data_IF_497262736037
#
_entry.id   IF_497262736037
#
_cell.length_a   1.000
_cell.length_b   1.000
_cell.length_c   1.000
_cell.angle_alpha   90.00
_cell.angle_beta   90.00
_cell.angle_gamma   90.00
#
_symmetry.space_group_name_H-M   'P 1'
#
loop_
_entity.id
_entity.type
_entity.pdbx_description
1 polymer ?
#
# COMPACT_ATOMS: atom_id res chain seq x y z
N UNK A 1 25.01 -13.34 26.14
CA UNK A 1 25.27 -12.38 25.41
C UNK A 1 23.40 -11.99 25.41
N UNK A 2 23.42 -10.24 25.55
CA UNK A 2 21.92 -10.05 26.16
C UNK A 2 21.43 -9.54 24.73
N UNK A 3 20.71 -9.97 24.02
CA UNK A 3 20.10 -9.56 23.15
C UNK A 3 18.85 -8.80 23.49
N UNK A 4 19.28 -7.55 23.72
CA UNK A 4 18.19 -6.35 24.59
C UNK A 4 17.59 -6.19 23.30
N UNK A 5 16.28 -5.58 23.12
CA UNK A 5 14.68 -5.33 22.29
C UNK A 5 15.26 -4.35 21.30
N UNK A 6 15.59 -5.15 19.97
CA UNK A 6 15.78 -4.20 18.53
C UNK A 6 14.52 -3.38 18.73
N UNK A 7 14.79 -1.95 19.34
CA UNK A 7 14.03 -1.10 19.05
C UNK A 7 13.97 -0.71 17.71
N UNK A 8 12.99 -0.97 16.76
CA UNK A 8 13.06 -0.68 15.45
C UNK A 8 12.84 1.07 15.38
N UNK A 9 14.05 1.63 14.78
CA UNK A 9 13.99 3.06 15.21
C UNK A 9 12.80 3.52 13.66
N UNK A 10 11.97 2.83 13.29
CA UNK A 10 10.76 2.94 12.68
C UNK A 10 9.49 2.29 12.81
N UNK A 11 8.61 3.50 12.51
CA UNK A 11 7.49 2.71 12.66
C UNK A 11 6.91 2.03 11.96
N UNK A 12 7.09 2.09 10.74
CA UNK A 12 6.87 1.10 9.67
C UNK A 12 8.17 0.60 8.18
N UNK A 13 8.38 -0.20 8.24
CA UNK A 13 9.35 -0.68 7.03
C UNK A 13 8.55 -1.49 6.29
N UNK A 14 8.88 -0.65 4.39
CA UNK A 14 8.23 -1.29 3.64
C UNK A 14 9.00 -1.82 2.55
N UNK A 15 8.37 -2.94 2.26
CA UNK A 15 9.17 -3.79 1.32
C UNK A 15 8.82 -2.93 -0.42
N UNK A 16 10.08 -2.82 -0.99
CA UNK A 16 9.43 -2.33 -2.38
C UNK A 16 10.78 -3.57 -3.17
N UNK A 17 9.73 -3.62 -4.40
CA UNK A 17 10.54 -4.56 -5.74
C UNK A 17 11.02 -3.49 -6.74
N UNK A 18 11.59 -3.92 -7.39
CA UNK A 18 11.92 -3.12 -8.70
C UNK A 18 11.21 -3.25 -10.01
N UNK A 19 10.70 -1.88 -10.30
CA UNK A 19 9.94 -1.78 -10.93
C UNK A 19 9.91 -2.59 -11.98
N UNK A 20 8.73 -3.13 -13.28
CA UNK A 20 8.23 -3.58 -14.69
C UNK A 20 7.75 -2.80 -15.08
N UNK A 21 7.20 -2.63 -16.77
CA UNK A 21 6.96 -1.86 -17.62
C UNK A 21 5.51 -2.31 -17.20
N UNK A 22 5.15 -3.58 -17.36
CA UNK A 22 3.51 -3.96 -17.02
C UNK A 22 3.26 -3.96 -15.15
N UNK A 23 4.10 -3.30 -14.35
CA UNK A 23 3.44 -3.10 -13.28
C UNK A 23 2.34 -2.25 -13.69
N UNK A 24 1.35 -1.95 -12.07
CA UNK A 24 0.38 -0.82 -12.24
C UNK A 24 0.02 -0.33 -10.89
N UNK A 25 0.61 0.29 -10.01
CA UNK A 25 0.21 0.71 -9.22
C UNK A 25 1.23 1.94 -8.65
N UNK A 26 1.45 2.42 -7.13
CA UNK A 26 2.40 3.35 -6.65
C UNK A 26 3.73 2.54 -6.75
N UNK A 27 4.53 3.34 -6.21
CA UNK A 27 6.42 3.04 -5.85
C UNK A 27 6.70 4.06 -5.43
N UNK A 28 8.21 4.08 -4.81
CA UNK A 28 8.43 5.10 -4.25
C UNK A 28 9.35 6.61 -5.12
N UNK A 29 8.60 8.08 -4.51
CA UNK A 29 9.00 8.84 -4.73
C UNK A 29 10.02 9.77 -3.91
N UNK A 30 10.40 10.91 -4.67
CA UNK A 30 10.83 12.13 -3.65
C UNK A 30 9.90 12.85 -3.68
N UNK A 31 9.44 13.08 -2.87
CA UNK A 31 8.14 14.34 -2.84
C UNK A 31 8.58 15.28 -1.48
N UNK A 32 8.70 16.84 -1.87
CA UNK A 32 8.76 17.33 -0.50
C UNK A 32 9.73 17.02 0.03
N UNK A 33 11.06 16.82 -0.20
CA UNK A 33 12.25 16.69 -0.02
C UNK A 33 12.20 15.28 0.88
N UNK A 34 11.49 14.27 0.93
CA UNK A 34 11.11 12.98 1.41
C UNK A 34 10.87 11.91 0.64
N UNK A 35 12.11 10.51 0.59
CA UNK A 35 11.21 9.79 -0.11
C UNK A 35 10.18 9.08 0.82
N UNK A 36 8.74 8.59 -0.19
CA UNK A 36 7.86 8.33 0.39
C UNK A 36 7.06 7.44 -0.97
N UNK A 37 6.04 6.48 -0.18
CA UNK A 37 5.15 5.49 -1.22
C UNK A 37 4.03 6.75 -1.79
N UNK A 38 3.92 6.64 -3.20
CA UNK A 38 3.09 7.94 -3.87
C UNK A 38 2.13 6.76 -4.48
N UNK A 39 1.09 6.52 -4.77
CA UNK A 39 0.09 5.76 -5.40
C UNK A 39 -0.60 6.47 -6.55
N UNK A 40 -0.95 6.00 -7.61
CA UNK A 40 -1.53 6.16 -9.23
C UNK A 40 -2.47 7.20 -8.56
N UNK A 41 -3.02 7.46 -7.80
CA UNK A 41 -4.37 8.65 -7.67
C UNK A 41 -3.70 9.92 -7.12
N UNK A 42 -2.12 9.90 -6.56
CA UNK A 42 -1.63 10.62 -6.25
C UNK A 42 -0.71 11.20 -6.74
N UNK A 43 -0.37 10.92 -8.59
CA UNK A 43 0.27 11.20 -9.65
C UNK A 43 -0.11 12.42 -10.05
N UNK A 44 0.97 12.94 -10.62
CA UNK A 44 0.11 14.62 -11.26
C UNK A 44 -0.73 13.82 -12.65
N UNK A 45 -0.34 12.71 -13.36
CA UNK A 45 -0.58 12.11 -14.75
C UNK A 45 -0.11 10.29 -14.47
N UNK A 46 -0.73 9.88 -15.19
CA UNK A 46 -0.72 8.30 -15.35
C UNK A 46 1.12 7.70 -16.01
N UNK A 47 1.83 8.40 -16.77
CA UNK A 47 2.74 8.48 -17.36
C UNK A 47 4.17 8.67 -16.30
N UNK A 48 3.49 9.24 -15.09
CA UNK A 48 4.48 9.62 -13.88
C UNK A 48 4.63 8.17 -13.17
N UNK A 49 3.59 7.42 -13.10
CA UNK A 49 3.73 6.17 -13.14
C UNK A 49 5.46 5.57 -13.31
N UNK A 50 5.28 5.39 -14.50
CA UNK A 50 6.68 4.39 -15.21
C UNK A 50 7.91 5.34 -14.67
N UNK A 51 8.03 6.25 -13.96
CA UNK A 51 9.19 6.96 -14.08
C UNK A 51 9.37 6.32 -12.48
N UNK A 52 9.28 5.98 -11.56
CA UNK A 52 9.33 5.39 -10.38
C UNK A 52 10.05 4.20 -10.72
N UNK A 53 11.03 3.80 -10.03
CA UNK A 53 12.10 3.13 -10.43
C UNK A 53 12.03 1.64 -8.97
N UNK A 54 10.94 2.10 -7.79
CA UNK A 54 10.68 0.80 -7.11
C UNK A 54 9.10 1.43 -7.16
N UNK A 55 8.71 -0.08 -7.37
CA UNK A 55 6.96 -0.55 -7.04
C UNK A 55 7.14 -0.82 -5.71
N UNK A 56 5.76 -0.42 -5.16
CA UNK A 56 5.40 -0.86 -4.15
C UNK A 56 4.39 -2.11 -3.67
N UNK A 57 5.05 -3.32 -2.88
CA UNK A 57 4.62 -4.20 -2.77
C UNK A 57 3.54 -4.60 -1.89
N UNK A 58 3.00 -3.88 -1.26
CA UNK A 58 2.14 -3.88 -0.45
C UNK A 58 2.35 -4.40 0.96
N UNK A 59 3.54 -4.83 1.28
CA UNK A 59 3.94 -5.56 2.45
C UNK A 59 4.32 -4.61 3.29
N UNK A 60 3.66 -4.57 4.75
CA UNK A 60 4.74 -3.65 5.90
C UNK A 60 5.00 -3.94 6.68
N UNK A 61 5.81 -3.87 7.41
CA UNK A 61 6.51 -4.46 9.12
C UNK A 61 6.02 -3.26 9.83
N UNK A 62 5.13 -3.17 10.78
CA UNK A 62 4.62 -1.86 11.64
C UNK A 62 4.82 -2.28 13.21
N UNK A 63 5.86 -1.16 13.34
CA UNK A 63 5.74 -1.56 15.26
C UNK A 63 4.40 -1.06 15.69
N UNK A 64 3.54 -1.95 15.93
CA UNK A 64 2.15 -1.30 16.68
C UNK A 64 2.19 -0.15 17.94
N UNK A 65 3.13 -0.19 18.66
CA UNK A 65 3.32 0.85 19.72
C UNK A 65 4.11 2.32 19.27
N UNK A 66 4.70 2.22 17.88
CA UNK A 66 5.24 3.55 17.24
C UNK A 66 4.12 3.96 16.58
N UNK A 67 2.63 3.27 15.82
CA UNK A 67 1.68 3.15 15.54
C UNK A 67 0.80 3.80 16.07
N UNK A 68 0.47 3.45 17.26
CA UNK A 68 -0.42 3.51 18.12
C UNK A 68 0.14 5.25 18.58
N UNK A 69 0.87 5.57 18.87
CA UNK A 69 1.44 7.04 19.05
C UNK A 69 1.29 7.78 17.66
N UNK A 70 1.11 7.93 16.78
CA UNK A 70 0.74 8.12 15.94
C UNK A 70 -0.66 8.67 15.80
N UNK A 71 -1.38 7.82 16.10
CA UNK A 71 -2.90 8.00 16.53
C UNK A 71 -2.94 9.01 17.95
N UNK A 72 -1.66 9.02 18.31
CA UNK A 72 -2.16 9.78 20.06
C UNK A 72 -2.59 8.62 21.12
N UNK A 73 -2.19 7.43 20.80
CA UNK A 73 -2.92 6.41 21.51
C UNK A 73 -1.84 5.43 22.31
N UNK A 74 -2.54 4.44 23.28
CA UNK A 74 -1.45 3.63 24.12
C UNK A 74 -2.35 2.19 23.63
N UNK A 75 -1.98 1.46 23.73
CA UNK A 75 -2.36 -0.22 24.16
C UNK A 75 -3.50 -0.01 24.99
N UNK A 76 -3.37 0.01 25.79
CA UNK A 76 -4.30 0.87 27.46
C UNK A 76 -5.72 1.44 26.55
N UNK A 77 -5.42 2.39 25.63
CA UNK A 77 -6.31 3.22 25.04
C UNK A 77 -7.38 2.48 24.27
N UNK A 78 -7.16 1.20 23.87
CA UNK A 78 -7.64 0.28 22.97
C UNK A 78 -9.26 -0.30 23.24
N UNK A 79 -9.37 -0.49 24.63
CA UNK A 79 -10.99 -0.95 25.24
C UNK A 79 -11.68 0.34 25.05
N UNK A 80 -11.34 1.71 24.76
CA UNK A 80 -12.23 2.79 24.80
C UNK A 80 -12.20 2.95 23.69
N UNK A 81 -13.70 2.27 23.20
CA UNK A 81 -13.96 2.62 21.47
C UNK A 81 -14.44 3.68 21.03
N UNK A 82 -14.75 5.16 21.84
CA UNK A 82 -14.76 6.62 21.02
C UNK A 82 -13.49 6.99 21.64
N UNK A 83 -12.95 7.22 22.30
CA UNK A 83 -11.40 7.63 22.14
C UNK A 83 -10.60 6.85 20.75
N UNK A 84 -10.73 5.37 20.73
CA UNK A 84 -10.15 5.03 19.11
C UNK A 84 -10.95 5.55 18.34
N UNK A 85 -11.88 5.85 18.02
CA UNK A 85 -12.88 6.00 16.99
C UNK A 85 -12.28 7.91 16.56
N UNK A 86 -12.34 8.54 17.77
CA UNK A 86 -11.60 10.05 17.95
C UNK A 86 -10.39 10.29 16.85
N UNK A 87 -9.83 9.53 17.73
CA UNK A 87 -8.08 9.23 17.26
C UNK A 87 -8.36 9.05 15.72
N UNK A 88 -8.72 7.64 14.96
CA UNK A 88 -9.50 7.67 14.03
C UNK A 88 -9.65 8.35 13.02
N UNK A 89 -10.73 9.21 13.06
CA UNK A 89 -11.08 10.15 12.16
C UNK A 89 -9.79 11.33 12.59
N UNK A 90 -9.36 11.91 13.69
CA UNK A 90 -8.47 12.74 13.70
C UNK A 90 -6.96 12.73 12.47
N UNK A 91 -6.49 11.58 12.71
CA UNK A 91 -5.58 10.85 11.70
C UNK A 91 -5.91 11.28 10.23
N UNK A 92 -7.53 10.62 9.69
CA UNK A 92 -8.19 10.58 8.58
C UNK A 92 -8.28 11.85 7.82
N UNK A 93 -8.81 13.06 9.03
CA UNK A 93 -8.61 14.68 8.84
C UNK A 93 -7.68 14.87 8.06
N UNK A 94 -6.37 14.28 8.87
CA UNK A 94 -5.09 14.95 8.09
C UNK A 94 -4.30 14.23 6.86
N UNK A 95 -5.16 13.00 6.53
CA UNK A 95 -5.24 12.19 4.86
C UNK A 95 -5.63 12.89 3.74
N UNK A 96 -5.15 12.99 2.86
CA UNK A 96 -5.72 13.27 1.49
C UNK A 96 -6.65 12.27 1.45
N UNK A 97 -7.70 13.21 0.94
CA UNK A 97 -8.96 12.00 0.27
C UNK A 97 -8.79 12.42 -1.89
N UNK A 98 -9.07 11.65 -2.26
CA UNK A 98 -8.90 10.81 -4.27
C UNK A 98 -10.53 10.64 -3.75
N UNK A 99 -10.57 11.41 -5.23
CA UNK A 99 -11.93 11.41 -6.19
C UNK A 99 -11.91 10.38 -7.27
N UNK A 100 -12.09 9.81 -6.99
CA UNK A 100 -12.22 8.88 -8.57
C UNK A 100 -13.72 8.35 -8.97
N UNK A 101 -13.91 8.72 -10.62
CA UNK A 101 -14.55 7.90 -11.39
C UNK A 101 -15.10 6.14 -11.44
N UNK A 102 -15.72 5.68 -11.62
CA UNK A 102 -16.17 4.35 -11.96
C UNK A 102 -17.40 4.15 -12.39
N UNK A 103 -17.16 3.36 -13.36
CA UNK A 103 -18.63 2.68 -13.99
C UNK A 103 -19.05 1.64 -13.58
N UNK A 104 -20.23 1.93 -12.51
CA UNK A 104 -20.79 0.71 -12.36
C UNK A 104 -21.96 0.30 -13.09
N UNK A 105 -21.85 -1.15 -13.49
CA UNK A 105 -22.55 -1.60 -14.14
C UNK A 105 -23.80 -2.70 -13.39
N UNK A 106 -24.82 -2.79 -13.70
CA UNK A 106 -26.12 -2.99 -12.68
C UNK A 106 -26.84 -3.91 -13.94
N UNK A 107 -27.11 -5.65 -14.19
CA UNK A 107 -27.76 -6.11 -14.47
C UNK A 107 -29.44 -5.94 -14.39
N UNK A 108 -30.14 -5.66 -15.47
CA UNK A 108 -31.56 -5.50 -15.33
C UNK A 108 -31.95 -7.08 -15.73
N UNK A 109 -32.55 -7.95 -15.53
CA UNK A 109 -32.76 -8.69 -16.15
C UNK A 109 -32.44 -9.68 -16.83
N UNK A 110 -32.33 -10.38 -18.04
CA UNK A 110 -31.51 -11.45 -19.49
C UNK A 110 -31.57 -10.44 -20.11
N UNK A 111 -29.90 -10.12 -20.40
CA UNK A 111 -28.80 -9.28 -21.34
C UNK A 111 -29.82 -7.66 -21.31
N UNK A 112 -29.53 -7.38 -20.19
CA UNK A 112 -29.52 -5.45 -20.53
C UNK A 112 -28.79 -5.25 -19.26
N UNK A 113 -27.87 -4.07 -19.53
CA UNK A 113 -26.53 -3.83 -18.62
C UNK A 113 -26.82 -2.00 -18.71
N UNK A 114 -27.13 -1.55 -17.38
CA UNK A 114 -26.95 0.05 -17.37
C UNK A 114 -25.81 0.21 -16.52
N UNK A 115 -25.21 1.32 -17.15
CA UNK A 115 -23.95 1.96 -16.53
C UNK A 115 -24.37 3.13 -16.07
N UNK A 116 -23.80 2.80 -14.49
CA UNK A 116 -23.95 4.20 -13.95
C UNK A 116 -22.85 5.36 -13.38
N UNK A 117 -22.33 6.19 -13.63
CA UNK A 117 -21.10 6.84 -13.47
C UNK A 117 -21.10 6.99 -11.49
N UNK A 118 -20.21 6.62 -11.07
CA UNK A 118 -19.99 6.79 -9.36
C UNK A 118 -19.25 7.59 -9.23
N UNK A 119 -19.45 8.24 -8.41
CA UNK A 119 -18.15 9.01 -7.66
C UNK A 119 -17.51 8.35 -5.84
N UNK A 120 -16.73 7.34 -6.25
CA UNK A 120 -16.15 7.01 -4.85
C UNK A 120 -14.61 8.11 -4.37
N UNK A 121 -14.97 7.98 -2.89
CA UNK A 121 -13.79 8.68 -2.34
C UNK A 121 -12.89 7.46 -1.50
N UNK A 122 -12.12 7.46 -1.56
CA UNK A 122 -10.48 7.24 -1.18
C UNK A 122 -9.67 7.76 -0.19
N UNK A 123 -9.24 7.17 1.02
CA UNK A 123 -8.14 6.97 1.79
C UNK A 123 -7.32 6.19 1.49
N UNK A 124 -5.79 6.77 0.90
CA UNK A 124 -5.06 5.58 0.62
C UNK A 124 -3.53 5.37 1.83
N UNK A 125 -3.62 3.99 2.38
CA UNK A 125 -3.33 3.48 3.24
C UNK A 125 -2.02 4.06 3.47
N UNK A 126 -1.21 3.90 2.03
CA UNK A 126 0.35 4.18 1.78
C UNK A 126 0.60 5.83 1.99
N UNK A 127 -0.24 6.79 2.06
CA UNK A 127 -0.41 8.50 2.54
C UNK A 127 0.12 8.37 4.14
N UNK A 128 0.51 7.45 4.66
CA UNK A 128 0.68 7.19 5.85
C UNK A 128 2.73 8.05 5.87
N UNK A 129 2.99 7.33 5.07
CA UNK A 129 4.45 7.27 4.66
C UNK A 129 4.48 9.11 4.45
N UNK A 130 3.65 9.46 4.19
CA UNK A 130 3.95 10.82 3.58
C UNK A 130 3.86 12.07 5.15
N UNK A 131 2.93 11.57 6.37
CA UNK A 131 3.29 12.14 7.60
C UNK A 131 4.46 12.50 8.34
N UNK A 132 4.88 13.61 8.73
CA UNK A 132 5.73 14.17 9.20
C UNK A 132 6.43 13.75 10.56
N UNK A 133 5.07 12.87 11.46
CA UNK A 133 5.62 12.10 12.79
C UNK A 133 5.55 10.21 12.52
N UNK A 134 5.60 10.09 11.02
CA UNK A 134 5.93 8.44 10.67
C UNK A 134 7.24 8.29 9.97
N UNK A 135 7.69 7.79 11.00
CA UNK A 135 9.21 6.96 10.74
C UNK A 135 8.91 5.87 9.21
N UNK A 136 9.52 6.11 8.33
CA UNK A 136 9.59 4.83 7.69
C UNK A 136 11.13 4.24 6.76
N UNK A 137 11.00 3.16 6.97
CA UNK A 137 12.17 2.68 5.97
C UNK A 137 11.80 2.23 4.77
N UNK A 138 12.66 2.18 3.93
CA UNK A 138 11.95 1.03 2.48
C UNK A 138 13.40 0.31 2.31
N UNK A 139 12.75 -0.73 2.12
CA UNK A 139 13.84 -2.21 2.06
C UNK A 139 13.41 -2.55 0.76
N UNK A 140 14.48 -2.66 -0.37
CA UNK A 140 14.13 -3.50 -1.60
C UNK A 140 14.61 -4.81 -1.49
N UNK A 141 13.33 -5.81 -1.97
CA UNK A 141 13.68 -7.36 -1.76
C UNK A 141 13.55 -7.58 -3.38
N UNK A 142 13.99 -9.22 -3.34
CA UNK A 142 14.17 -9.92 -4.57
C UNK A 142 12.50 -9.73 -5.14
N UNK A 143 12.73 -9.37 -6.71
CA UNK A 143 11.45 -9.32 -7.36
C UNK A 143 9.98 -10.43 -7.31
N UNK A 144 10.87 -11.64 -6.79
CA UNK A 144 10.00 -13.34 -6.78
C UNK A 144 9.43 -13.21 -5.49
N UNK A 145 9.94 -12.57 -4.75
CA UNK A 145 9.10 -12.30 -3.15
C UNK A 145 7.60 -11.39 -3.26
N UNK A 146 8.22 -10.65 -4.23
CA UNK A 146 6.77 -9.19 -4.15
C UNK A 146 5.85 -9.60 -5.70
N UNK A 147 5.31 -10.56 -6.30
CA UNK A 147 4.83 -10.35 -7.24
C UNK A 147 3.52 -9.91 -7.51
N UNK A 148 3.14 -9.00 -8.25
CA UNK A 148 1.55 -8.49 -8.56
C UNK A 148 0.59 -9.37 -9.27
N UNK A 149 -0.60 -9.89 -9.01
CA UNK A 149 -1.43 -10.70 -9.70
C UNK A 149 -2.58 -10.05 -9.52
N UNK A 150 -2.64 -8.91 -10.47
CA UNK A 150 -4.36 -7.99 -10.76
C UNK A 150 -5.30 -9.05 -11.96
N UNK A 151 -4.72 -9.41 -12.70
CA UNK A 151 -4.78 -10.42 -13.82
C UNK A 151 -4.44 -11.44 -14.77
N UNK A 152 -5.18 -12.33 -15.28
CA UNK A 152 -4.44 -13.73 -15.49
C UNK A 152 -3.20 -13.43 -16.34
N UNK A 153 -3.55 -12.78 -17.17
CA UNK A 153 -2.05 -12.73 -17.73
C UNK A 153 -0.63 -12.62 -17.06
N UNK A 154 -0.58 -11.94 -16.52
CA UNK A 154 0.40 -12.43 -15.18
C UNK A 154 0.92 -13.25 -14.88
N UNK A 155 -0.09 -14.22 -14.64
CA UNK A 155 0.50 -15.40 -14.55
C UNK A 155 1.67 -16.21 -15.49
N UNK A 156 1.76 -15.92 -16.46
CA UNK A 156 2.62 -15.99 -18.24
C UNK A 156 4.10 -15.39 -17.55
N UNK A 157 3.69 -14.19 -16.92
CA UNK A 157 5.06 -13.44 -16.54
C UNK A 157 5.83 -14.42 -15.58
N UNK A 158 4.99 -15.04 -14.44
CA UNK A 158 5.42 -15.69 -13.17
C UNK A 158 6.05 -16.87 -13.89
N UNK A 159 5.39 -17.67 -14.98
CA UNK A 159 5.84 -19.08 -15.62
C UNK A 159 7.50 -18.73 -16.39
N UNK A 160 7.45 -17.22 -16.57
CA UNK A 160 8.52 -16.74 -17.77
C UNK A 160 9.87 -16.38 -16.80
N UNK A 161 9.71 -16.14 -15.50
CA UNK A 161 10.74 -15.26 -15.04
C UNK A 161 11.03 -16.06 -13.76
N UNK A 162 10.44 -17.36 -13.65
CA UNK A 162 10.95 -18.33 -12.72
C UNK A 162 10.25 -17.89 -10.97
N UNK A 163 9.15 -17.13 -11.18
CA UNK A 163 8.61 -16.74 -10.09
C UNK A 163 7.23 -17.81 -9.30
N UNK A 164 6.35 -18.56 -10.52
CA UNK A 164 5.76 -19.39 -10.04
C UNK A 164 6.77 -20.91 -9.33
N UNK A 165 7.62 -21.34 -10.05
CA UNK A 165 8.93 -22.30 -9.33
C UNK A 165 9.25 -21.74 -8.13
N UNK A 166 9.45 -20.99 -8.06
CA UNK A 166 10.04 -20.10 -6.57
C UNK A 166 9.27 -20.55 -5.40
N UNK A 167 7.57 -19.96 -5.45
CA UNK A 167 6.37 -19.79 -4.77
C UNK A 167 6.18 -21.52 -4.56
N UNK A 168 6.54 -22.31 -6.02
CA UNK A 168 5.91 -24.06 -5.68
C UNK A 168 6.80 -24.77 -4.53
N UNK A 169 8.16 -23.83 -4.80
CA UNK A 169 9.25 -24.33 -3.99
C UNK A 169 9.05 -23.93 -2.24
N UNK A 170 8.40 -23.19 -2.29
CA UNK A 170 8.07 -22.90 -0.64
C UNK A 170 6.83 -23.28 0.04
N UNK A 171 6.06 -24.33 -0.86
CA UNK A 171 4.64 -24.77 -0.84
C UNK A 171 5.38 -26.34 -0.64
N UNK A 172 3.94 -27.09 0.50
CA UNK A 172 4.43 -28.39 0.27
C UNK A 172 2.92 -28.83 0.26
N UNK A 173 2.28 -29.34 -0.51
CA UNK A 173 1.57 -29.64 -1.16
C UNK A 173 0.83 -31.06 -1.72
#
# INVERSE_FOLDING_TARGET
MDNGPVTNAFAMTVETITRRIEDRGGGLALADGRVRLVEGLALPSEETEFKLSYYNSNTFWIDIDALLKVFGLSRGDLPNQEKVASAVRALAARMPTYITLKDVKKRWGKGQEDIYPVAQFEKLWVDMTALPNVACEYVVIPRMRGQQLKEPAQLDGWLRDGSAEYVAGLCDF
#
